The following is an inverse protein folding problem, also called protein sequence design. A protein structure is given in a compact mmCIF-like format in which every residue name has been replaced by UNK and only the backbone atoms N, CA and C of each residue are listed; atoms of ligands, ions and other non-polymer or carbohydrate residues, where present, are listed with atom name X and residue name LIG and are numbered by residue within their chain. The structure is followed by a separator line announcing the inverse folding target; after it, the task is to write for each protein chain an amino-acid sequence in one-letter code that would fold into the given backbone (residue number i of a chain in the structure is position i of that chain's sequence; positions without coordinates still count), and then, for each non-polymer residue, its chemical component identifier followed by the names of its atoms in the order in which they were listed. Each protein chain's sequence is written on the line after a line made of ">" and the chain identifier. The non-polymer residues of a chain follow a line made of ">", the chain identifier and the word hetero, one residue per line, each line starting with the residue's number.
data_IF_182408202275
#
_entry.id   IF_182408202275
#
_cell.length_a   1.000
_cell.length_b   1.000
_cell.length_c   1.000
_cell.angle_alpha   90.00
_cell.angle_beta   90.00
_cell.angle_gamma   90.00
#
_symmetry.space_group_name_H-M   'P 1'
#
loop_
_entity.id
_entity.type
_entity.pdbx_description
1 polymer ?
#
# COMPACT_ATOMS: atom_id res chain seq x y z
N UNK A 1 14.95 7.79 16.35
CA UNK A 1 14.01 6.73 15.98
C UNK A 1 12.66 7.39 15.25
N UNK A 2 12.10 8.15 16.13
CA UNK A 2 10.36 8.49 16.27
C UNK A 2 10.16 9.13 14.64
N UNK A 3 11.26 10.28 14.22
CA UNK A 3 10.92 10.97 12.89
C UNK A 3 11.44 9.96 11.97
N UNK A 4 12.24 8.94 11.85
CA UNK A 4 12.18 8.02 10.89
C UNK A 4 10.82 6.94 10.63
N UNK A 5 10.54 6.87 11.59
CA UNK A 5 8.87 5.81 11.54
C UNK A 5 7.82 7.39 11.11
N UNK A 6 7.64 8.16 11.54
CA UNK A 6 6.90 9.27 11.00
C UNK A 6 7.44 9.16 9.31
N UNK A 7 8.29 9.21 8.89
CA UNK A 7 8.51 9.79 7.65
C UNK A 7 7.85 8.40 6.90
N UNK A 8 8.13 7.04 7.20
CA UNK A 8 7.64 6.20 6.40
C UNK A 8 6.35 5.87 6.67
N UNK A 9 5.73 5.68 7.96
CA UNK A 9 3.63 6.22 8.00
C UNK A 9 3.74 6.73 7.33
N UNK A 10 4.01 8.03 7.05
CA UNK A 10 3.71 9.04 5.78
C UNK A 10 3.79 8.52 4.26
N UNK A 11 4.66 8.11 4.37
CA UNK A 11 4.81 7.41 3.00
C UNK A 11 4.17 6.29 2.24
N UNK A 12 3.95 5.56 3.50
CA UNK A 12 3.05 4.20 3.73
C UNK A 12 1.55 4.71 3.28
N UNK A 13 1.36 5.80 4.11
CA UNK A 13 -0.62 6.18 4.21
C UNK A 13 -0.16 6.66 2.81
N UNK A 14 0.82 7.34 2.16
CA UNK A 14 0.43 8.16 1.10
C UNK A 14 0.17 7.25 -0.28
N UNK A 15 0.98 6.03 -0.15
CA UNK A 15 1.17 4.74 -1.09
C UNK A 15 -0.18 3.80 -1.03
N UNK A 16 -1.02 3.86 0.59
CA UNK A 16 -2.21 3.55 0.43
C UNK A 16 -3.51 4.32 0.32
N UNK A 17 -3.44 5.75 -0.02
CA UNK A 17 -4.58 6.41 -0.35
C UNK A 17 -4.06 6.19 -1.88
N UNK A 18 -3.05 6.09 -2.63
CA UNK A 18 -3.27 6.43 -3.59
C UNK A 18 -3.52 4.91 -4.65
N UNK A 19 -3.40 3.79 -4.25
CA UNK A 19 -4.01 2.62 -3.90
C UNK A 19 -5.48 2.78 -4.41
N UNK A 20 -6.48 3.33 -2.71
CA UNK A 20 -7.86 3.46 -2.65
C UNK A 20 -7.95 4.03 -3.56
N UNK A 21 -7.16 5.64 -3.83
CA UNK A 21 -8.38 6.04 -4.90
C UNK A 21 -7.94 5.63 -6.29
N UNK A 22 -6.96 4.74 -6.51
CA UNK A 22 -7.26 4.17 -7.96
C UNK A 22 -7.96 2.89 -7.98
N UNK A 23 -8.05 2.21 -6.62
CA UNK A 23 -9.16 1.28 -7.18
C UNK A 23 -10.61 1.31 -6.74
N UNK A 24 -10.73 2.69 -6.40
CA UNK A 24 -12.17 2.87 -5.73
C UNK A 24 -12.03 4.37 -6.67
N UNK A 25 -12.58 5.08 -7.73
CA UNK A 25 -12.22 6.43 -7.91
C UNK A 25 -13.97 7.01 -7.03
N UNK A 26 -13.30 7.87 -6.73
CA UNK A 26 -14.42 9.05 -5.99
C UNK A 26 -15.57 9.32 -7.28
N UNK A 27 -15.25 9.59 -8.33
CA UNK A 27 -16.15 9.85 -9.65
C UNK A 27 -17.05 8.61 -9.87
N UNK A 28 -16.12 7.45 -9.65
CA UNK A 28 -17.36 6.00 -9.83
C UNK A 28 -17.94 5.21 -8.63
N UNK A 29 -17.58 5.27 -7.18
CA UNK A 29 -17.86 4.66 -6.41
C UNK A 29 -18.21 5.54 -5.64
N UNK A 30 -19.14 5.23 -4.19
CA UNK A 30 -19.19 6.01 -3.04
C UNK A 30 -19.11 4.78 -1.98
N UNK A 31 -19.04 5.39 -0.63
CA UNK A 31 -19.09 4.73 0.34
C UNK A 31 -20.51 5.07 0.58
N UNK A 32 -20.85 3.59 1.42
CA UNK A 32 -22.37 3.82 1.69
C UNK A 32 -22.04 2.41 3.07
N UNK A 33 -22.70 3.15 4.13
CA UNK A 33 -22.93 1.94 5.71
C UNK A 33 -23.16 0.57 5.27
N UNK A 34 -21.87 -0.14 6.49
CA UNK A 34 -22.65 -1.17 6.03
C UNK A 34 -23.22 -1.69 6.96
N UNK A 35 -24.44 -2.98 6.13
CA UNK A 35 -25.49 -3.77 6.58
C UNK A 35 -25.32 -3.98 8.15
N UNK A 36 -26.19 -3.35 9.00
CA UNK A 36 -25.88 -4.28 10.08
C UNK A 36 -26.66 -5.38 10.23
N UNK A 37 -26.01 -5.84 11.12
CA UNK A 37 -26.71 -7.21 11.59
C UNK A 37 -27.77 -7.55 12.12
N UNK A 38 -28.60 -8.54 12.56
CA UNK A 38 -29.55 -8.29 13.11
C UNK A 38 -29.51 -8.99 14.71
N UNK A 39 -29.58 -7.62 15.45
CA UNK A 39 -29.41 -8.26 17.03
C UNK A 39 -28.23 -6.78 17.24
N UNK A 40 -27.55 -6.40 16.46
CA UNK A 40 -26.44 -5.38 16.83
C UNK A 40 -27.42 -3.42 16.50
N UNK A 41 -26.85 -2.61 17.53
CA UNK A 41 -26.92 -1.21 16.88
C UNK A 41 -26.28 -0.65 15.70
N UNK A 42 -24.79 -1.35 15.52
CA UNK A 42 -24.21 -0.84 14.33
C UNK A 42 -23.34 -1.57 13.72
N UNK A 43 -22.91 -2.01 12.25
CA UNK A 43 -21.94 -3.20 12.07
C UNK A 43 -20.62 -2.95 12.20
N UNK A 44 -20.14 -4.18 12.76
CA UNK A 44 -19.15 -4.01 13.21
C UNK A 44 -17.94 -3.47 12.07
N UNK A 45 -17.70 -3.90 10.73
CA UNK A 45 -16.93 -4.11 9.76
C UNK A 45 -17.10 -2.42 9.20
N UNK A 46 -16.04 -2.62 8.10
CA UNK A 46 -15.83 -1.29 7.53
C UNK A 46 -16.91 -0.85 6.64
N UNK A 47 -17.38 0.50 6.32
CA UNK A 47 -18.27 0.71 4.81
C UNK A 47 -17.96 0.35 3.88
N UNK A 48 -19.34 -0.11 2.88
CA UNK A 48 -18.73 -0.81 1.54
C UNK A 48 -18.93 0.09 0.74
N UNK A 49 -18.60 -0.18 -0.56
CA UNK A 49 -17.54 0.68 -1.45
C UNK A 49 -18.71 -0.36 -3.02
N UNK A 50 -19.43 1.11 -3.33
CA UNK A 50 -20.15 0.66 -4.24
C UNK A 50 -19.96 2.14 -5.23
N UNK A 51 -20.48 0.98 -6.52
CA UNK A 51 -20.59 1.90 -7.99
C UNK A 51 -21.51 2.78 -7.55
N UNK A 52 -21.48 4.24 -8.48
CA UNK A 52 -22.38 5.35 -7.84
C UNK A 52 -23.39 4.77 -8.76
N UNK A 53 -24.62 5.19 -8.93
CA UNK A 53 -25.93 5.01 -9.57
C UNK A 53 -25.85 6.11 -10.73
N UNK A 54 -26.14 5.56 -11.55
CA UNK A 54 -26.06 6.28 -13.72
C UNK A 54 -24.53 5.81 -13.47
N UNK A 55 -23.80 5.26 -13.36
CA UNK A 55 -22.54 4.76 -14.14
C UNK A 55 -22.71 4.15 -15.01
N UNK A 56 -21.86 4.61 -16.34
CA UNK A 56 -22.43 4.06 -17.62
C UNK A 56 -21.58 2.77 -17.40
N UNK A 57 -22.30 1.52 -18.64
CA UNK A 57 -21.68 0.43 -18.33
C UNK A 57 -19.98 0.35 -18.96
N UNK A 58 -19.65 1.16 -19.90
CA UNK A 58 -18.28 0.86 -20.16
C UNK A 58 -17.39 1.64 -18.78
N UNK A 59 -17.87 2.27 -18.33
CA UNK A 59 -17.35 3.03 -17.15
C UNK A 59 -17.15 1.34 -15.77
N UNK A 60 -18.22 0.66 -15.63
CA UNK A 60 -18.66 0.00 -14.85
C UNK A 60 -17.59 -1.25 -15.15
N UNK A 61 -17.45 -1.69 -16.38
CA UNK A 61 -16.91 -2.77 -16.55
C UNK A 61 -15.17 -2.31 -16.82
N UNK A 62 -15.02 -0.79 -16.53
CA UNK A 62 -13.45 -0.59 -16.35
C UNK A 62 -13.40 -0.87 -15.05
N UNK A 63 -14.28 -0.32 -14.30
CA UNK A 63 -14.59 -0.30 -12.81
C UNK A 63 -13.47 -1.73 -12.29
N UNK A 64 -14.75 -2.91 -12.59
CA UNK A 64 -14.26 -4.10 -12.44
C UNK A 64 -13.19 -4.61 -12.86
N UNK A 65 -12.34 -4.10 -13.47
CA UNK A 65 -11.17 -4.28 -14.51
C UNK A 65 -10.00 -3.65 -12.64
N UNK A 66 -10.87 -2.73 -12.13
CA UNK A 66 -9.16 -2.09 -11.16
C UNK A 66 -9.11 -2.84 -9.95
N UNK A 67 -8.78 -4.15 -10.04
CA UNK A 67 -7.97 -4.86 -9.07
C UNK A 67 -6.73 -4.75 -8.53
N UNK A 68 -6.02 -5.56 -7.35
CA UNK A 68 -5.03 -4.84 -6.93
C UNK A 68 -3.59 -5.51 -8.18
N UNK A 69 -4.39 -6.91 -8.01
CA UNK A 69 -3.19 -7.68 -9.22
C UNK A 69 -3.15 -6.88 -10.79
N UNK A 70 -3.78 -6.19 -11.12
CA UNK A 70 -4.08 -5.36 -12.36
C UNK A 70 -3.27 -3.73 -11.98
N UNK A 71 -3.54 -3.62 -11.06
CA UNK A 71 -2.75 -2.17 -10.49
C UNK A 71 -1.10 -2.69 -10.78
N UNK A 72 -0.84 -3.64 -10.08
CA UNK A 72 0.61 -4.38 -9.75
C UNK A 72 0.91 -4.72 -11.54
N UNK A 73 0.30 -5.61 -12.19
CA UNK A 73 0.48 -5.82 -13.27
C UNK A 73 0.95 -4.75 -14.19
N UNK A 74 -0.03 -3.50 -14.34
CA UNK A 74 0.22 -2.60 -14.52
C UNK A 74 1.23 -1.58 -14.74
N UNK A 75 1.88 -1.61 -13.37
CA UNK A 75 2.84 -0.88 -12.79
C UNK A 75 2.86 0.65 -13.08
N UNK A 76 2.12 1.26 -13.16
CA UNK A 76 1.87 2.75 -13.80
C UNK A 76 3.17 3.47 -12.90
N UNK A 77 3.77 4.68 -13.50
CA UNK A 77 4.89 5.33 -12.81
C UNK A 77 4.62 5.95 -11.56
N UNK A 78 3.31 6.19 -11.28
CA UNK A 78 3.16 6.54 -10.30
C UNK A 78 3.10 5.90 -8.67
N UNK A 79 2.85 4.61 -9.10
CA UNK A 79 3.06 3.82 -8.33
C UNK A 79 4.42 3.34 -7.88
N UNK A 80 5.44 2.96 -9.40
CA UNK A 80 6.83 2.58 -8.85
C UNK A 80 7.45 3.52 -7.96
N UNK A 81 6.95 4.92 -8.68
CA UNK A 81 7.59 6.22 -7.55
C UNK A 81 7.20 6.29 -6.39
N UNK A 82 5.67 5.46 -5.51
CA UNK A 82 5.56 6.02 -4.41
C UNK A 82 6.02 4.60 -3.35
N UNK A 83 6.44 3.60 -4.56
CA UNK A 83 7.17 2.51 -3.76
C UNK A 83 8.93 2.90 -3.80
N UNK A 84 9.19 2.85 -4.76
CA UNK A 84 10.65 4.01 -4.97
C UNK A 84 10.57 4.95 -3.11
N UNK A 85 9.87 5.80 -2.97
CA UNK A 85 10.28 6.68 -2.04
C UNK A 85 9.98 5.69 -1.01
N UNK A 86 8.81 4.91 -0.77
CA UNK A 86 8.49 4.41 0.63
C UNK A 86 9.90 2.97 0.97
N UNK A 87 10.47 2.93 0.33
CA UNK A 87 11.64 1.70 0.03
C UNK A 87 13.29 2.68 0.49
N UNK A 88 13.18 3.82 -0.02
CA UNK A 88 14.22 4.44 0.68
C UNK A 88 14.42 5.20 2.19
N UNK A 89 12.99 5.48 2.20
CA UNK A 89 13.14 5.58 3.47
C UNK A 89 13.25 4.78 4.88
N UNK A 90 12.66 3.32 4.39
CA UNK A 90 13.08 1.78 5.16
C UNK A 90 14.46 1.61 4.65
N UNK A 91 15.12 1.84 3.82
CA UNK A 91 16.61 1.30 3.71
C UNK A 91 16.94 2.67 4.02
N UNK A 92 17.02 3.80 4.80
CA UNK A 92 17.23 5.04 5.43
C UNK A 92 17.11 3.99 6.80
N UNK A 93 16.30 3.69 7.61
CA UNK A 93 15.81 3.29 8.49
C UNK A 93 16.37 2.19 8.78
N UNK A 94 17.34 1.37 8.17
CA UNK A 94 18.22 0.12 7.99
C UNK A 94 19.54 0.77 8.12
N UNK A 95 19.65 1.67 7.48
CA UNK A 95 21.16 2.40 7.69
C UNK A 95 21.65 2.45 6.70
N UNK A 96 20.96 1.91 5.22
CA UNK A 96 21.53 1.94 4.29
C UNK A 96 21.59 3.17 3.18
N UNK A 97 22.44 3.99 3.36
CA UNK A 97 22.60 5.56 2.49
C UNK A 97 23.37 5.03 1.33
N UNK A 98 23.68 3.93 0.95
CA UNK A 98 24.18 3.70 -0.60
C UNK A 98 22.50 2.74 -1.58
N UNK A 99 21.84 2.90 -0.96
CA UNK A 99 20.54 2.29 -1.15
C UNK A 99 19.69 2.95 -2.63
N UNK A 100 19.39 2.24 -3.71
CA UNK A 100 19.54 2.75 -4.85
C UNK A 100 17.88 1.69 -5.73
N UNK A 101 17.03 2.39 -6.19
CA UNK A 101 15.65 1.12 -6.65
C UNK A 101 16.66 0.08 -7.85
N UNK A 102 17.64 0.29 -8.16
CA UNK A 102 18.36 -0.58 -9.20
C UNK A 102 19.12 -2.01 -8.27
N UNK A 103 19.70 -1.51 -6.83
CA UNK A 103 20.10 -2.40 -6.12
C UNK A 103 19.90 -4.07 -6.32
N UNK A 104 19.97 -4.71 -6.57
CA UNK A 104 19.62 -6.07 -6.59
C UNK A 104 19.13 -6.76 -5.97
N UNK A 105 18.22 -7.76 -5.70
CA UNK A 105 17.74 -8.60 -4.75
C UNK A 105 18.90 -9.55 -3.88
N UNK A 106 19.66 -9.92 -4.63
CA UNK A 106 20.94 -10.89 -4.21
C UNK A 106 21.56 -9.88 -2.67
N UNK A 107 21.82 -8.85 -2.84
CA UNK A 107 22.67 -7.69 -2.37
C UNK A 107 21.21 -7.23 -1.31
N UNK A 108 20.09 -7.23 -0.78
CA UNK A 108 19.49 -6.56 -0.40
C UNK A 108 19.28 -8.11 1.02
N UNK A 109 19.15 -9.11 0.22
CA UNK A 109 19.31 -10.16 0.92
C UNK A 109 20.14 -10.92 1.87
N UNK A 110 21.82 -10.37 1.13
CA UNK A 110 23.16 -10.75 2.04
C UNK A 110 23.11 -9.32 2.75
N UNK A 111 22.85 -8.27 3.06
CA UNK A 111 22.14 -7.51 3.90
C UNK A 111 21.53 -7.57 5.11
N UNK A 112 20.70 -8.31 4.86
CA UNK A 112 19.40 -8.59 5.87
C UNK A 112 19.77 -10.28 6.83
N UNK A 113 20.48 -11.01 5.96
CA UNK A 113 21.02 -11.91 6.61
C UNK A 113 22.42 -11.82 7.53
N UNK A 114 22.86 -10.93 7.11
CA UNK A 114 24.13 -10.45 8.03
C UNK A 114 23.48 -10.09 8.91
N UNK A 115 22.49 -8.82 9.49
CA UNK A 115 21.93 -8.26 10.11
C UNK A 115 21.31 -9.29 11.56
N UNK A 116 20.53 -10.56 10.52
CA UNK A 116 19.88 -11.47 11.10
C UNK A 116 20.78 -11.71 11.97
N UNK A 117 22.18 -12.43 11.88
CA UNK A 117 23.26 -13.18 12.01
C UNK A 117 23.92 -12.59 13.41
N UNK A 118 24.05 -10.76 13.11
CA UNK A 118 24.47 -10.25 14.44
C UNK A 118 23.50 -10.38 15.15
N UNK A 119 21.99 -9.97 15.08
CA UNK A 119 20.97 -9.97 15.89
C UNK A 119 20.76 -11.61 16.72
N UNK A 120 20.82 -12.54 16.34
CA UNK A 120 21.09 -13.77 16.78
C UNK A 120 22.13 -14.24 17.94
N UNK A 121 23.30 -13.50 17.43
CA UNK A 121 24.42 -13.19 18.41
C UNK A 121 24.05 -12.68 19.23
N UNK A 122 23.86 -11.36 19.25
CA UNK A 122 23.49 -10.60 20.67
C UNK A 122 22.15 -10.74 20.89
N UNK A 123 21.63 -12.12 21.13
CA UNK A 123 20.47 -12.57 21.45
C UNK A 123 20.99 -13.26 22.80
N UNK A 124 20.76 -12.85 24.48
CA UNK A 124 21.49 -14.05 25.36
C UNK A 124 20.60 -15.28 25.52
#
# INVERSE_FOLDING_TARGET
>A
MRQRACAIAEAAHRLDGLRRNWLNPPEWTRRVPEVVPLGMDASPYPDRIEPRPGLSEPDAKTLQKRTLTNLYNQRPAWLAQAHEALDALVAAAYGWADYTPAMADDEILRRLLALNLQRTESAP
#
